data_IF_606197593595
#
_entry.id   IF_606197593595
#
_cell.length_a   1.000
_cell.length_b   1.000
_cell.length_c   1.000
_cell.angle_alpha   90.00
_cell.angle_beta   90.00
_cell.angle_gamma   90.00
#
_symmetry.space_group_name_H-M   'P 1'
#
loop_
_entity.id
_entity.type
_entity.pdbx_description
1 polymer ?
#
# COMPACT_ATOMS: atom_id res chain seq x y z
N UNK A 1 14.11 -7.59 -3.35
CA UNK A 1 13.88 -7.55 -2.43
C UNK A 1 13.32 -9.67 -1.70
N UNK A 2 12.90 -9.94 -0.70
CA UNK A 2 12.77 -11.46 -0.36
C UNK A 2 10.81 -11.06 -0.25
N UNK A 3 9.97 -12.06 -0.41
CA UNK A 3 8.93 -12.04 0.37
C UNK A 3 9.10 -11.69 2.12
N UNK A 4 9.93 -12.40 2.95
CA UNK A 4 9.92 -11.84 4.31
C UNK A 4 10.31 -10.45 4.52
N UNK A 5 11.07 -9.73 3.90
CA UNK A 5 11.34 -8.50 3.56
C UNK A 5 10.19 -7.57 3.30
N UNK A 6 9.69 -8.19 2.31
CA UNK A 6 8.35 -7.21 1.59
C UNK A 6 6.93 -7.56 2.13
N UNK A 7 6.68 -8.30 3.12
CA UNK A 7 6.16 -8.51 4.36
C UNK A 7 6.12 -7.51 5.72
N UNK A 8 7.42 -7.58 5.85
CA UNK A 8 8.00 -6.66 6.85
C UNK A 8 7.96 -5.39 6.52
N UNK A 9 7.92 -5.03 5.24
CA UNK A 9 8.32 -3.62 4.81
C UNK A 9 6.46 -3.43 4.68
N UNK A 10 5.44 -4.29 4.14
CA UNK A 10 4.07 -3.45 4.32
C UNK A 10 3.41 -3.66 5.38
N UNK A 11 3.72 -4.55 6.50
CA UNK A 11 3.56 -4.02 7.72
C UNK A 11 4.09 -3.25 8.16
N UNK A 12 5.51 -2.89 8.36
CA UNK A 12 5.78 -0.85 8.85
C UNK A 12 5.21 0.06 8.31
N UNK A 13 4.98 -0.08 6.70
CA UNK A 13 3.81 0.93 5.88
C UNK A 13 2.49 1.13 6.91
N UNK A 14 1.62 0.08 6.86
CA UNK A 14 0.50 -0.28 7.50
C UNK A 14 0.45 0.73 8.48
N UNK A 15 1.60 0.60 9.67
CA UNK A 15 1.32 1.38 10.72
C UNK A 15 1.55 2.25 11.05
N UNK A 16 2.70 3.14 9.77
CA UNK A 16 2.81 4.39 9.80
C UNK A 16 1.65 5.03 8.99
N UNK A 17 0.58 4.65 8.45
CA UNK A 17 -0.93 5.16 8.39
C UNK A 17 -1.39 5.77 9.25
N UNK A 18 -1.11 5.65 9.94
CA UNK A 18 -1.81 5.88 11.59
C UNK A 18 -1.15 7.53 11.99
N UNK A 19 -0.23 7.32 11.55
CA UNK A 19 0.09 8.77 12.10
C UNK A 19 0.19 9.85 10.01
N UNK A 20 -0.43 9.77 9.83
CA UNK A 20 -0.17 10.72 8.65
C UNK A 20 -0.45 11.91 8.74
N UNK A 21 0.37 13.11 8.46
CA UNK A 21 -0.04 14.38 8.72
C UNK A 21 -0.17 14.93 7.44
N UNK A 22 -0.68 16.11 6.94
CA UNK A 22 -0.78 16.84 5.52
C UNK A 22 0.37 16.84 4.72
N UNK A 23 1.73 16.74 5.43
CA UNK A 23 2.94 17.22 5.24
C UNK A 23 3.54 16.25 5.10
N UNK A 24 3.02 14.79 5.62
CA UNK A 24 3.95 13.57 5.18
C UNK A 24 3.27 12.56 4.71
N UNK A 25 1.47 12.94 4.21
CA UNK A 25 0.91 11.75 3.54
C UNK A 25 1.18 11.64 2.45
N UNK A 26 1.33 12.22 0.95
CA UNK A 26 1.99 12.30 -0.06
C UNK A 26 3.33 11.11 -0.14
N UNK A 27 4.55 11.40 0.73
CA UNK A 27 5.66 10.96 0.47
C UNK A 27 5.54 9.69 1.02
N UNK A 28 4.60 9.20 1.94
CA UNK A 28 4.61 7.72 2.63
C UNK A 28 3.48 7.18 1.64
N UNK A 29 2.55 7.59 1.13
CA UNK A 29 1.77 6.71 -0.16
C UNK A 29 2.19 6.74 -1.37
N UNK A 30 3.21 7.69 -1.84
CA UNK A 30 4.07 7.26 -3.02
C UNK A 30 5.07 6.06 -2.41
N UNK A 31 5.63 6.40 -1.17
CA UNK A 31 6.68 5.28 -1.32
C UNK A 31 5.44 3.78 -1.47
N UNK A 32 4.70 3.39 -0.75
CA UNK A 32 3.83 2.32 -0.40
C UNK A 32 3.27 1.80 -2.31
N UNK A 33 3.34 2.92 -2.89
CA UNK A 33 2.48 2.25 -4.19
C UNK A 33 3.39 2.51 -5.51
N UNK A 34 5.04 2.64 -4.95
CA UNK A 34 6.14 2.14 -5.46
C UNK A 34 6.55 0.86 -5.15
N UNK A 35 6.50 0.36 -3.66
CA UNK A 35 6.81 -0.35 -3.39
C UNK A 35 5.84 -1.55 -3.68
N UNK A 36 4.47 -1.38 -4.14
CA UNK A 36 3.39 -2.48 -4.69
C UNK A 36 3.67 -2.86 -5.86
N UNK A 37 4.16 -1.45 -6.95
CA UNK A 37 4.40 -1.87 -8.34
C UNK A 37 5.27 -2.63 -8.67
N UNK A 38 6.70 -1.78 -7.95
CA UNK A 38 8.01 -3.11 -8.29
C UNK A 38 7.76 -4.09 -7.58
N UNK A 39 7.91 -4.21 -6.29
CA UNK A 39 7.87 -5.80 -5.60
C UNK A 39 6.66 -6.59 -5.52
N UNK A 40 5.49 -5.72 -5.22
CA UNK A 40 4.09 -6.69 -4.89
C UNK A 40 4.06 -7.47 -6.65
N UNK A 41 4.12 -6.78 -7.47
CA UNK A 41 3.99 -7.34 -9.02
C UNK A 41 4.94 -8.61 -9.41
N UNK A 42 5.89 -8.42 -9.03
CA UNK A 42 7.14 -9.22 -9.01
C UNK A 42 7.01 -10.35 -8.42
N UNK A 43 6.89 -10.17 -6.94
CA UNK A 43 6.40 -11.42 -5.75
C UNK A 43 5.18 -12.09 -5.63
N UNK A 44 3.89 -11.44 -6.40
CA UNK A 44 2.79 -11.99 -6.81
C UNK A 44 2.97 -13.24 -7.82
N UNK A 45 3.73 -12.76 -9.32
CA UNK A 45 3.84 -13.55 -9.84
C UNK A 45 5.09 -14.66 -9.75
N UNK A 46 6.13 -14.19 -8.76
CA UNK A 46 7.40 -15.28 -8.14
C UNK A 46 6.71 -16.35 -7.08
N UNK A 47 5.59 -16.38 -6.42
CA UNK A 47 5.14 -16.93 -5.10
C UNK A 47 3.99 -17.43 -5.94
N UNK A 48 2.98 -16.97 -6.55
CA UNK A 48 1.73 -17.39 -7.02
C UNK A 48 0.69 -16.81 -5.99
N UNK A 49 0.56 -15.40 -5.85
CA UNK A 49 -0.01 -14.96 -4.43
C UNK A 49 -1.91 -14.62 -4.78
N UNK A 50 -1.55 -14.55 -6.00
CA UNK A 50 -3.09 -14.30 -6.55
C UNK A 50 -3.69 -12.94 -5.82
N UNK A 51 -2.64 -12.03 -6.17
CA UNK A 51 -2.83 -10.58 -5.83
C UNK A 51 -3.42 -9.62 -6.94
N UNK A 52 -3.48 -10.18 -7.55
CA UNK A 52 -3.53 -9.27 -9.18
C UNK A 52 -4.80 -8.53 -9.67
N UNK A 53 -5.71 -8.57 -8.95
CA UNK A 53 -7.19 -7.66 -8.64
C UNK A 53 -6.69 -7.18 -7.31
N UNK A 54 -6.26 -7.02 -6.56
CA UNK A 54 -6.00 -5.75 -5.27
C UNK A 54 -4.63 -5.32 -5.83
N UNK A 55 -3.75 -5.30 -6.31
CA UNK A 55 -2.53 -4.58 -7.07
C UNK A 55 -3.41 -3.80 -8.03
N UNK A 56 -4.25 -4.30 -9.13
CA UNK A 56 -4.71 -3.62 -9.85
C UNK A 56 -5.79 -2.46 -9.39
N UNK A 57 -6.50 -2.60 -8.44
CA UNK A 57 -7.25 -1.97 -7.41
C UNK A 57 -6.77 -0.90 -6.43
N UNK A 58 -5.19 -1.00 -6.06
CA UNK A 58 -4.78 -0.30 -5.49
C UNK A 58 -4.09 0.93 -6.17
N UNK A 59 -3.39 0.54 -7.54
CA UNK A 59 -3.06 1.44 -8.50
C UNK A 59 -4.18 2.39 -9.13
N UNK A 60 -5.17 2.40 -9.06
CA UNK A 60 -6.58 3.12 -9.28
C UNK A 60 -6.41 4.18 -8.17
N UNK A 61 -6.57 3.66 -6.86
CA UNK A 61 -6.38 4.47 -5.74
C UNK A 61 -5.39 5.11 -5.49
N UNK A 62 -4.11 5.01 -6.31
CA UNK A 62 -2.26 5.82 -6.54
C UNK A 62 -3.26 7.26 -7.64
N UNK A 63 -3.46 6.78 -8.66
CA UNK A 63 -3.67 7.91 -9.43
C UNK A 63 -4.81 9.19 -9.23
N UNK A 64 -5.99 8.22 -8.91
CA UNK A 64 -7.16 9.49 -8.25
C UNK A 64 -6.83 10.53 -7.30
N UNK A 65 -6.18 9.67 -6.11
CA UNK A 65 -6.32 10.42 -4.96
C UNK A 65 -4.80 11.16 -4.43
N UNK A 66 -3.79 11.07 -5.35
CA UNK A 66 -2.26 11.57 -4.71
C UNK A 66 -2.35 13.17 -5.53
N UNK A 67 -2.41 13.95 -4.65
CA UNK A 67 -2.59 15.79 -4.84
C UNK A 67 -1.87 16.13 -3.48
N UNK A 68 -0.99 16.85 -3.36
CA UNK A 68 -0.12 17.03 -2.49
C UNK A 68 -0.86 18.61 -1.39
N UNK A 69 -2.17 18.71 -1.50
CA UNK A 69 -2.72 19.74 -0.79
C UNK A 69 -3.97 19.30 -0.68
N UNK A 70 -4.39 18.06 -0.41
CA UNK A 70 -5.43 17.28 0.18
C UNK A 70 -6.00 17.73 2.25
N UNK A 71 -6.80 18.13 2.09
CA UNK A 71 -7.60 18.55 3.49
C UNK A 71 -7.26 17.17 4.34
N UNK A 72 -7.64 17.72 5.28
CA UNK A 72 -6.75 16.22 6.71
C UNK A 72 -8.01 15.13 7.19
N UNK A 73 -8.94 15.64 6.74
CA UNK A 73 -10.30 14.58 6.61
C UNK A 73 -10.59 13.40 5.18
N UNK A 74 -9.95 14.04 4.29
CA UNK A 74 -9.92 13.26 2.83
C UNK A 74 -8.15 12.64 2.63
N UNK A 75 -7.29 13.72 3.44
CA UNK A 75 -6.21 12.51 3.86
C UNK A 75 -6.69 11.17 4.57
N UNK A 76 -7.34 11.45 5.76
CA UNK A 76 -7.86 10.01 6.66
C UNK A 76 -8.48 8.97 6.09
N UNK A 77 -9.50 9.45 4.90
CA UNK A 77 -10.27 8.67 3.70
C UNK A 77 -9.34 7.53 2.90
N UNK A 78 -8.05 8.46 2.38
CA UNK A 78 -7.29 7.79 1.59
C UNK A 78 -6.55 6.84 2.04
N UNK A 79 -6.24 7.81 3.41
CA UNK A 79 -4.98 6.49 4.54
C UNK A 79 -6.13 5.08 4.86
N UNK A 80 -7.33 5.29 4.88
CA UNK A 80 -8.10 4.60 5.52
C UNK A 80 -8.28 3.44 4.46
N UNK A 81 -8.32 3.77 3.22
CA UNK A 81 -8.83 3.02 2.06
C UNK A 81 -7.33 2.28 1.95
N UNK A 82 -6.26 2.47 1.31
CA UNK A 82 -4.69 1.72 1.29
C UNK A 82 -4.86 1.27 3.03
N UNK A 83 -4.77 1.40 3.73
CA UNK A 83 -4.48 0.13 4.76
C UNK A 83 -5.43 -0.27 5.06
N UNK A 84 -6.61 -0.76 4.40
CA UNK A 84 -7.41 -1.51 4.56
C UNK A 84 -6.97 -2.61 3.09
N UNK A 85 -6.73 -2.10 2.19
CA UNK A 85 -5.82 -2.89 0.86
C UNK A 85 -4.50 -3.39 1.31
N UNK A 86 -3.76 -2.55 1.90
CA UNK A 86 -2.67 -2.87 2.62
C UNK A 86 -2.71 -4.46 3.73
N UNK A 87 -3.82 -4.49 4.40
CA UNK A 87 -3.96 -5.01 5.32
C UNK A 87 -4.63 -6.37 4.72
N UNK A 88 -5.26 -6.56 3.63
CA UNK A 88 -5.39 -7.77 2.53
C UNK A 88 -4.45 -8.38 2.35
N UNK A 89 -3.73 -7.47 2.10
CA UNK A 89 -2.52 -7.97 1.02
C UNK A 89 -1.54 -9.01 1.87
N UNK A 90 -1.58 -8.10 3.17
CA UNK A 90 -0.70 -8.73 4.05
C UNK A 90 -1.14 -10.21 4.87
N UNK A 91 -2.66 -10.08 4.90
CA UNK A 91 -3.27 -11.37 5.54
C UNK A 91 -2.86 -12.03 4.34
N UNK A 92 -3.28 -12.30 2.76
CA UNK A 92 -3.15 -13.11 2.18
C UNK A 92 -1.39 -13.89 1.88
N UNK A 93 -0.69 -13.03 1.82
CA UNK A 93 0.83 -13.19 2.28
C UNK A 93 1.21 -14.25 3.56
N UNK A 94 0.21 -13.67 4.61
CA UNK A 94 0.78 -14.53 5.55
C UNK A 94 0.21 -15.98 5.82
N UNK A 95 -0.93 -16.24 4.98
CA UNK A 95 -1.81 -17.50 4.54
C UNK A 95 -0.77 -18.60 4.18
N UNK A 96 0.14 -18.08 3.45
CA UNK A 96 0.69 -18.71 2.42
C UNK A 96 1.81 -19.69 3.45
#
# INVERSE_FOLDING_TARGET
>A
MTLDNFLNRLKHEYSTLDYLTPSTYYGCLSTIFVLLELDGNRLNAEYELGLDQLLEKMEEIYEEELETDLPADEIKAVAQKVKTGLGIIISLIEAE
#
